data_IF_976642184381
#
_entry.id   IF_976642184381
#
_cell.length_a   1.000
_cell.length_b   1.000
_cell.length_c   1.000
_cell.angle_alpha   90.00
_cell.angle_beta   90.00
_cell.angle_gamma   90.00
#
_symmetry.space_group_name_H-M   'P 1'
#
loop_
_entity.id
_entity.type
_entity.pdbx_description
1 polymer ?
#
# COMPACT_ATOMS: atom_id res chain seq x y z
N UNK A 1 18.31 1.49 -6.02
CA UNK A 1 17.17 1.76 -5.00
C UNK A 1 16.20 0.75 -4.22
N UNK A 2 15.85 0.97 -3.01
CA UNK A 2 14.46 -0.37 -2.58
C UNK A 2 13.38 0.40 -2.16
N UNK A 3 12.08 -0.13 -2.57
CA UNK A 3 10.99 0.65 -2.18
C UNK A 3 10.30 -0.81 -0.97
N UNK A 4 10.28 0.31 0.14
CA UNK A 4 9.85 -0.97 1.40
C UNK A 4 8.11 -0.46 1.51
N UNK A 5 7.48 -1.30 1.51
CA UNK A 5 5.48 -0.71 1.43
C UNK A 5 5.65 -1.16 3.01
N UNK A 6 6.03 -1.99 3.90
CA UNK A 6 5.42 -2.56 5.54
C UNK A 6 6.90 -3.55 5.38
N UNK A 7 7.18 -4.09 6.97
CA UNK A 7 7.80 -5.14 7.49
C UNK A 7 6.23 -5.70 8.36
N UNK A 8 5.81 -6.91 8.25
CA UNK A 8 5.02 -7.65 8.51
C UNK A 8 4.96 -9.42 8.85
N UNK A 9 4.13 -9.83 9.98
CA UNK A 9 4.97 -11.08 9.80
C UNK A 9 4.23 -12.22 8.84
N UNK A 10 4.41 -12.63 8.18
CA UNK A 10 4.29 -13.39 6.79
C UNK A 10 5.17 -15.11 6.59
N UNK A 11 4.47 -15.74 5.73
CA UNK A 11 5.18 -17.28 5.43
C UNK A 11 5.67 -17.24 6.85
N UNK A 12 4.93 -18.22 7.72
CA UNK A 12 5.25 -18.82 9.09
C UNK A 12 6.40 -20.43 8.56
N UNK A 13 5.93 -20.91 7.86
CA UNK A 13 6.65 -21.90 6.83
C UNK A 13 8.31 -21.69 7.07
N UNK A 14 8.63 -20.43 6.82
CA UNK A 14 9.72 -20.02 6.33
C UNK A 14 10.35 -19.12 7.80
N UNK A 15 9.73 -18.27 8.08
CA UNK A 15 9.99 -17.18 9.23
C UNK A 15 9.31 -17.60 10.80
N UNK A 16 9.93 -17.83 11.80
CA UNK A 16 9.50 -18.14 12.97
C UNK A 16 8.83 -16.76 13.85
N UNK A 17 9.16 -15.87 13.62
CA UNK A 17 8.02 -14.55 14.47
C UNK A 17 8.61 -12.57 13.51
N UNK A 18 8.41 -11.95 13.83
CA UNK A 18 9.00 -10.52 13.22
C UNK A 18 10.21 -10.27 13.06
N UNK A 19 10.86 -10.61 14.21
CA UNK A 19 12.50 -10.41 13.90
C UNK A 19 13.15 -11.18 13.03
N UNK A 20 12.57 -12.22 12.37
CA UNK A 20 13.49 -12.89 11.51
C UNK A 20 13.19 -12.47 10.10
N UNK A 21 12.13 -11.52 10.23
CA UNK A 21 11.47 -10.85 8.95
C UNK A 21 12.29 -9.68 8.52
N UNK A 22 12.68 -8.99 9.83
CA UNK A 22 12.64 -7.72 10.03
C UNK A 22 14.29 -8.03 9.91
N UNK A 23 15.02 -8.92 9.90
CA UNK A 23 16.59 -9.43 10.03
C UNK A 23 16.56 -9.68 8.28
N UNK A 24 15.78 -9.88 7.73
CA UNK A 24 15.84 -10.00 5.84
C UNK A 24 15.60 -9.07 5.26
N UNK A 25 14.54 -8.14 5.70
CA UNK A 25 14.86 -6.51 5.34
C UNK A 25 15.96 -5.60 5.84
N UNK A 26 16.86 -5.71 6.80
CA UNK A 26 17.92 -5.37 7.37
C UNK A 26 18.95 -5.32 6.18
N UNK A 27 19.38 -7.24 6.12
CA UNK A 27 20.19 -7.42 5.16
C UNK A 27 19.96 -6.86 3.76
N UNK A 28 18.71 -7.25 3.53
CA UNK A 28 18.64 -6.26 2.39
C UNK A 28 18.57 -4.66 2.02
N UNK A 29 18.29 -3.80 3.33
CA UNK A 29 18.74 -2.22 3.37
C UNK A 29 20.47 -2.32 3.25
N UNK A 30 21.52 -3.00 4.01
CA UNK A 30 23.06 -2.81 3.69
C UNK A 30 22.99 -3.30 2.33
N UNK A 31 22.53 -4.06 1.43
CA UNK A 31 22.97 -4.05 -0.39
C UNK A 31 22.13 -2.99 -1.27
N UNK A 32 21.31 -1.98 -0.78
CA UNK A 32 21.11 -1.11 -1.36
C UNK A 32 22.40 -0.63 -1.81
N UNK A 33 22.50 0.48 -3.08
CA UNK A 33 23.29 0.96 -3.75
C UNK A 33 22.91 2.56 -3.63
N UNK A 34 21.99 3.39 -4.11
CA UNK A 34 21.32 4.73 -4.04
C UNK A 34 20.85 5.00 -2.62
N UNK A 35 19.06 4.76 -2.77
CA UNK A 35 18.30 4.74 -1.58
C UNK A 35 17.26 4.05 -1.50
N UNK A 36 16.85 4.07 -0.05
CA UNK A 36 15.72 3.07 0.24
C UNK A 36 14.44 4.41 0.41
N UNK A 37 13.19 3.61 -0.36
CA UNK A 37 12.19 4.44 0.15
C UNK A 37 10.94 4.08 1.02
N UNK A 38 10.84 4.10 2.06
CA UNK A 38 10.26 3.58 3.44
C UNK A 38 8.94 3.83 3.82
N UNK A 39 7.53 3.17 3.76
CA UNK A 39 6.84 3.79 4.84
C UNK A 39 6.96 4.43 6.16
N UNK A 40 6.61 5.71 6.37
CA UNK A 40 6.89 6.24 7.31
C UNK A 40 6.03 5.88 8.55
N UNK A 41 5.39 5.33 8.51
CA UNK A 41 4.04 4.43 9.77
C UNK A 41 4.28 2.87 9.85
N UNK A 42 5.28 2.63 9.31
CA UNK A 42 5.80 1.03 9.96
C UNK A 42 7.09 1.39 11.02
N UNK A 43 6.59 0.48 12.15
CA UNK A 43 8.05 0.52 13.62
C UNK A 43 9.13 -0.07 12.62
N UNK A 44 8.90 -1.28 12.17
CA UNK A 44 10.25 -1.71 11.75
C UNK A 44 11.03 -1.22 10.63
N UNK A 45 10.24 -0.40 9.90
CA UNK A 45 11.26 0.55 8.71
C UNK A 45 11.59 1.47 9.33
N UNK A 46 10.87 2.13 10.42
CA UNK A 46 11.85 3.44 11.09
C UNK A 46 13.20 2.87 11.60
N UNK A 47 13.01 1.48 11.98
CA UNK A 47 14.44 1.15 12.85
C UNK A 47 15.63 0.45 11.79
N UNK A 48 15.31 0.24 10.28
CA UNK A 48 16.27 -0.01 9.57
C UNK A 48 17.63 1.09 9.16
N UNK A 49 18.64 0.04 9.69
CA UNK A 49 19.71 0.88 9.17
C UNK A 49 20.84 0.56 7.62
N UNK A 50 20.99 1.75 7.15
CA UNK A 50 22.07 1.31 5.52
C UNK A 50 22.54 2.15 5.53
N UNK A 51 23.90 2.10 4.65
CA UNK A 51 24.62 3.14 4.07
C UNK A 51 24.44 3.94 2.86
N UNK A 52 23.20 4.37 2.83
CA UNK A 52 22.16 4.73 1.46
C UNK A 52 21.33 6.20 3.10
N UNK A 53 20.74 6.75 2.01
CA UNK A 53 19.87 7.69 2.61
C UNK A 53 18.55 6.89 2.16
N UNK A 54 17.60 7.13 3.48
CA UNK A 54 16.36 6.58 3.64
C UNK A 54 15.19 7.55 3.94
N UNK A 55 14.13 7.81 2.55
CA UNK A 55 13.79 8.73 2.44
C UNK A 55 12.13 7.73 2.33
N UNK A 56 11.44 8.76 3.75
CA UNK A 56 10.12 7.98 4.56
C UNK A 56 8.61 8.58 3.81
N UNK A 57 8.07 8.26 3.11
CA UNK A 57 7.33 8.22 2.79
C UNK A 57 5.16 7.65 3.20
N UNK A 58 4.15 8.65 3.42
CA UNK A 58 3.21 8.45 4.37
C UNK A 58 2.15 9.81 4.32
N UNK A 59 1.46 9.47 5.56
CA UNK A 59 0.35 10.61 5.29
C UNK A 59 1.08 11.96 6.65
N UNK A 60 1.71 11.39 7.44
CA UNK A 60 2.65 12.70 8.22
C UNK A 60 3.08 13.34 7.44
N UNK A 61 3.57 15.02 7.92
CA UNK A 61 4.37 15.61 8.01
C UNK A 61 5.69 15.71 7.86
N UNK A 62 5.72 14.70 8.91
CA UNK A 62 7.67 14.51 9.59
C UNK A 62 8.03 13.59 8.37
N UNK A 63 7.13 13.34 7.64
CA UNK A 63 7.46 12.48 6.44
C UNK A 63 8.78 13.41 5.50
N UNK A 64 9.16 12.98 5.11
CA UNK A 64 9.83 13.32 3.74
C UNK A 64 8.80 13.71 2.37
N UNK A 65 8.52 12.58 2.15
CA UNK A 65 7.10 13.04 1.12
C UNK A 65 5.93 12.51 1.36
N UNK A 66 4.91 13.28 1.33
CA UNK A 66 3.41 12.75 1.87
C UNK A 66 2.45 13.49 1.14
N UNK A 67 1.57 12.26 1.82
CA UNK A 67 -0.47 12.81 0.67
C UNK A 67 -0.64 13.77 1.91
N UNK A 68 -1.70 14.73 1.36
CA UNK A 68 -2.69 15.76 2.35
C UNK A 68 -4.05 15.64 1.17
N UNK A 69 -5.18 16.75 1.21
CA UNK A 69 -5.83 17.29 1.41
C UNK A 69 -6.71 15.97 0.17
N UNK A 70 -6.42 14.40 0.70
CA UNK A 70 -7.09 13.46 0.06
C UNK A 70 -8.52 13.98 -0.16
N UNK A 71 -8.93 13.60 -1.60
CA UNK A 71 -10.44 13.49 -1.92
C UNK A 71 -10.79 12.43 -2.91
N UNK A 72 -11.76 11.79 -2.94
CA UNK A 72 -12.46 10.98 -3.08
C UNK A 72 -13.83 11.34 -4.67
N UNK A 73 -13.31 11.08 -5.45
CA UNK A 73 -13.62 11.52 -7.16
C UNK A 73 -14.28 11.01 -7.67
N UNK A 74 -15.03 11.34 -8.41
CA UNK A 74 -15.88 9.65 -9.73
C UNK A 74 -14.65 9.50 -10.76
N UNK A 75 -13.09 9.98 -10.57
CA UNK A 75 -12.11 9.57 -11.69
C UNK A 75 -11.13 8.96 -10.71
N UNK A 76 -10.85 8.77 -9.44
CA UNK A 76 -10.16 7.82 -8.53
C UNK A 76 -9.97 8.82 -7.30
N UNK A 77 -8.70 8.63 -6.53
CA UNK A 77 -8.79 9.57 -5.43
C UNK A 77 -7.67 10.66 -5.83
N UNK A 78 -7.82 11.93 -5.48
CA UNK A 78 -7.06 13.05 -5.59
C UNK A 78 -6.17 13.28 -4.84
N UNK A 79 -5.21 13.98 -4.49
CA UNK A 79 -4.19 13.87 -3.51
C UNK A 79 -3.14 14.99 -3.44
N UNK A 80 -2.83 15.78 -2.80
CA UNK A 80 -1.44 16.73 -2.87
C UNK A 80 -0.44 16.33 -2.05
N UNK A 81 0.68 16.59 -2.80
CA UNK A 81 1.93 15.52 -2.36
C UNK A 81 2.74 16.86 -1.86
N UNK A 82 3.58 16.72 -0.93
CA UNK A 82 4.60 17.54 -0.58
C UNK A 82 5.87 16.59 -0.36
N UNK A 83 7.07 17.19 -0.69
CA UNK A 83 8.32 17.40 -0.62
C UNK A 83 9.17 17.69 0.29
N UNK A 84 9.26 17.55 1.44
CA UNK A 84 10.69 18.36 2.42
C UNK A 84 9.69 19.33 2.98
N UNK A 85 8.33 19.17 3.44
CA UNK A 85 7.12 20.20 4.01
C UNK A 85 6.90 21.34 2.93
N UNK A 86 7.51 21.02 1.48
CA UNK A 86 6.79 22.02 0.24
C UNK A 86 6.43 21.30 -0.86
N UNK A 87 4.70 22.01 -0.88
CA UNK A 87 3.81 21.62 -2.28
C UNK A 87 4.70 21.25 -3.11
N UNK A 88 4.86 19.92 -3.26
CA UNK A 88 4.92 19.28 -4.66
C UNK A 88 4.74 19.78 -6.25
N UNK A 89 3.27 18.73 -5.92
CA UNK A 89 2.05 19.13 -6.88
C UNK A 89 0.94 18.06 -6.26
N UNK A 90 -0.01 18.37 -7.17
CA UNK A 90 -1.31 17.07 -7.09
C UNK A 90 -1.50 16.26 -8.12
N UNK A 91 -1.99 15.23 -7.34
CA UNK A 91 -1.87 13.84 -8.37
C UNK A 91 -3.38 13.63 -7.99
N UNK A 92 -4.02 12.48 -9.36
CA UNK A 92 -4.78 11.49 -9.16
C UNK A 92 -4.65 10.58 -9.55
N UNK A 93 -4.50 9.09 -8.51
CA UNK A 93 -5.05 8.04 -8.55
C UNK A 93 -6.21 7.21 -9.19
N UNK A 94 -6.66 6.52 -10.20
CA UNK A 94 -7.39 5.98 -10.44
C UNK A 94 -7.78 5.07 -9.80
N UNK A 95 -7.08 4.27 -8.43
CA UNK A 95 -7.12 3.58 -7.74
C UNK A 95 -7.90 3.82 -6.19
N UNK A 96 -8.27 3.47 -5.58
CA UNK A 96 -9.14 3.78 -4.44
C UNK A 96 -8.48 3.16 -3.01
N UNK A 97 -8.45 3.73 -2.05
CA UNK A 97 -7.89 3.20 -0.66
C UNK A 97 -6.75 3.56 -0.53
N UNK A 98 -6.57 3.73 1.22
CA UNK A 98 -5.66 4.47 1.51
C UNK A 98 -3.97 3.92 1.07
N UNK A 99 -3.97 2.20 1.42
CA UNK A 99 -2.91 1.65 0.75
C UNK A 99 -2.33 2.26 -1.27
N UNK A 100 -3.25 2.22 -1.43
CA UNK A 100 -3.79 2.65 -2.92
C UNK A 100 -2.58 3.97 -3.45
N UNK A 101 -3.22 5.06 -2.33
CA UNK A 101 -2.35 6.17 -2.36
C UNK A 101 -0.79 6.27 -1.76
N UNK A 102 -0.39 5.10 -0.63
CA UNK A 102 0.49 4.83 -0.34
C UNK A 102 1.85 4.57 -1.37
N UNK A 103 0.82 3.63 -2.34
CA UNK A 103 1.36 2.48 -3.13
C UNK A 103 1.63 3.68 -4.49
N UNK A 104 1.17 4.66 -4.67
CA UNK A 104 1.43 5.95 -5.44
C UNK A 104 2.56 6.58 -5.43
N UNK A 105 2.46 7.28 -3.70
CA UNK A 105 3.50 7.66 -2.92
C UNK A 105 4.83 7.00 -3.24
N UNK A 106 4.85 5.63 -2.82
CA UNK A 106 6.70 5.53 -3.41
C UNK A 106 6.92 5.67 -4.45
N UNK A 107 5.95 5.54 -5.91
CA UNK A 107 6.37 5.35 -6.99
C UNK A 107 6.69 7.46 -7.17
N UNK A 108 6.42 8.35 -6.85
CA UNK A 108 6.10 9.35 -7.05
C UNK A 108 7.43 9.91 -6.15
N UNK A 109 8.01 9.23 -5.35
CA UNK A 109 9.02 9.40 -4.61
C UNK A 109 10.36 9.04 -4.88
N UNK A 110 10.53 7.81 -6.04
CA UNK A 110 11.14 7.21 -6.23
C UNK A 110 11.76 8.49 -8.28
N UNK A 111 10.52 9.01 -8.24
CA UNK A 111 10.47 9.59 -9.85
C UNK A 111 10.88 11.03 -9.23
N UNK A 112 10.33 11.48 -8.22
CA UNK A 112 11.15 12.67 -7.67
C UNK A 112 12.69 13.19 -7.50
N UNK A 113 13.24 11.99 -6.34
CA UNK A 113 14.62 11.55 -6.58
C UNK A 113 15.48 11.54 -7.91
N UNK A 114 14.62 10.58 -8.64
CA UNK A 114 15.53 10.91 -10.16
C UNK A 114 14.92 11.69 -11.05
N UNK A 115 14.46 13.18 -10.50
CA UNK A 115 14.33 14.47 -11.01
C UNK A 115 13.47 14.38 -12.62
N UNK A 116 12.29 13.50 -12.30
CA UNK A 116 11.66 12.91 -13.63
C UNK A 116 10.43 14.33 -13.99
N UNK A 117 10.13 14.39 -14.81
CA UNK A 117 9.19 15.32 -15.15
C UNK A 117 7.58 15.07 -14.70
N UNK A 118 7.51 15.94 -13.56
CA UNK A 118 5.94 16.24 -13.07
C UNK A 118 4.73 15.33 -13.95
N UNK A 119 4.68 16.40 -15.21
CA UNK A 119 3.54 15.64 -15.80
C UNK A 119 3.68 14.42 -16.56
N UNK A 120 4.66 13.68 -16.75
CA UNK A 120 5.09 12.13 -17.13
C UNK A 120 4.46 11.72 -15.81
N UNK A 121 4.66 11.63 -14.90
CA UNK A 121 4.57 10.94 -13.18
C UNK A 121 3.15 10.88 -13.29
N UNK A 122 2.17 12.13 -13.74
CA UNK A 122 1.28 12.11 -13.59
C UNK A 122 0.26 11.36 -14.72
N UNK A 123 1.05 11.39 -15.84
CA UNK A 123 -0.15 10.76 -17.02
C UNK A 123 0.31 9.14 -16.77
N UNK A 124 1.64 8.73 -16.00
CA UNK A 124 1.47 7.69 -15.88
C UNK A 124 0.45 6.91 -14.85
N UNK A 125 0.49 7.55 -13.74
CA UNK A 125 -0.14 7.58 -12.67
C UNK A 125 -1.83 7.18 -13.11
N UNK A 126 -2.39 8.14 -14.07
CA UNK A 126 -3.74 8.06 -14.44
C UNK A 126 -4.00 7.02 -15.38
N UNK A 127 -3.06 6.79 -15.92
CA UNK A 127 -3.14 5.52 -17.30
C UNK A 127 -2.79 4.42 -16.61
N UNK A 128 -2.35 3.86 -15.39
CA UNK A 128 -1.98 2.95 -14.45
C UNK A 128 -3.49 2.05 -14.50
N UNK A 129 -3.50 1.09 -15.24
CA UNK A 129 -4.86 0.43 -15.01
C UNK A 129 -5.07 -0.79 -13.62
N UNK A 130 -3.78 -0.93 -13.07
CA UNK A 130 -4.08 -1.44 -11.98
C UNK A 130 -3.42 -3.09 -12.41
N UNK A 131 -3.19 -3.85 -11.30
CA UNK A 131 -2.56 -5.11 -11.37
C UNK A 131 -3.72 -6.43 -11.38
N UNK A 132 -3.92 -7.23 -12.46
CA UNK A 132 -5.20 -8.16 -11.72
C UNK A 132 -4.78 -8.88 -11.22
N UNK A 133 -6.15 -8.77 -10.42
CA UNK A 133 -6.19 -9.90 -8.67
C UNK A 133 -6.08 -8.57 -7.92
N UNK A 134 -6.09 -7.34 -8.13
CA UNK A 134 -5.88 -6.49 -6.93
C UNK A 134 -7.24 -5.15 -7.35
N UNK A 135 -7.94 -5.29 -6.87
CA UNK A 135 -8.98 -4.39 -6.34
C UNK A 135 -9.79 -4.75 -7.96
N UNK A 136 -9.95 -5.66 -8.61
CA UNK A 136 -10.54 -5.97 -10.45
C UNK A 136 -12.31 -5.80 -10.04
N UNK A 137 -12.98 -5.03 -10.76
CA UNK A 137 -14.20 -4.89 -10.86
C UNK A 137 -14.92 -5.70 -11.86
N UNK A 138 -15.57 -6.38 -11.82
CA UNK A 138 -16.50 -6.79 -13.05
C UNK A 138 -18.03 -6.52 -12.60
N UNK A 139 -19.17 -5.24 -13.48
CA UNK A 139 -20.11 -5.44 -13.26
C UNK A 139 -21.28 -6.42 -13.66
N UNK A 140 -22.11 -6.91 -12.90
CA UNK A 140 -22.94 -7.93 -13.20
C UNK A 140 -24.09 -7.74 -12.98
N UNK A 141 -25.20 -7.00 -13.33
CA UNK A 141 -26.46 -6.66 -13.34
C UNK A 141 -26.26 -5.00 -12.43
N UNK A 142 -26.86 -5.45 -10.81
CA UNK A 142 -27.25 -4.40 -10.50
C UNK A 142 -25.80 -4.55 -9.14
N UNK A 143 -24.95 -5.08 -9.35
CA UNK A 143 -24.14 -5.90 -8.66
C UNK A 143 -22.53 -5.34 -9.06
N UNK A 144 -21.64 -5.55 -8.44
CA UNK A 144 -20.54 -5.29 -8.53
C UNK A 144 -19.39 -6.36 -8.00
N UNK A 145 -18.98 -7.13 -8.88
CA UNK A 145 -18.00 -8.40 -8.16
C UNK A 145 -16.95 -7.59 -8.07
N UNK A 146 -16.17 -7.43 -6.94
CA UNK A 146 -14.45 -7.21 -6.95
C UNK A 146 -13.69 -8.53 -6.76
N UNK A 147 -12.59 -8.84 -7.72
CA UNK A 147 -11.51 -9.71 -7.43
C UNK A 147 -10.44 -9.21 -7.02
N UNK A 148 -9.84 -9.74 -6.06
CA UNK A 148 -8.68 -9.57 -5.10
C UNK A 148 -7.98 -10.56 -5.02
N UNK A 149 -6.58 -10.62 -4.70
CA UNK A 149 -5.83 -11.35 -4.04
C UNK A 149 -5.56 -11.49 -2.82
N UNK A 150 -6.12 -10.36 -2.01
CA UNK A 150 -5.71 -10.51 -0.49
C UNK A 150 -5.67 -11.95 0.10
N UNK A 151 -4.78 -12.32 0.58
CA UNK A 151 -4.51 -13.39 1.21
C UNK A 151 -4.04 -13.52 3.09
N UNK A 152 -3.54 -12.34 2.99
CA UNK A 152 -3.21 -12.12 4.62
C UNK A 152 -4.47 -10.70 5.59
N UNK A 153 -4.66 -11.23 6.80
CA UNK A 153 -5.81 -10.53 7.26
C UNK A 153 -5.67 -8.91 7.27
N UNK A 154 -5.01 -8.38 7.18
CA UNK A 154 -4.55 -6.50 7.12
C UNK A 154 -5.10 -6.52 5.51
N UNK A 155 -4.35 -7.46 4.17
CA UNK A 155 -4.77 -7.22 2.95
C UNK A 155 -6.51 -7.80 2.91
N UNK A 156 -6.90 -8.35 3.42
CA UNK A 156 -8.52 -8.20 3.62
C UNK A 156 -8.99 -7.66 4.17
N UNK A 157 -8.64 -7.04 5.30
CA UNK A 157 -9.39 -5.56 6.05
C UNK A 157 -9.28 -4.47 4.62
N UNK A 158 -7.94 -4.05 4.24
CA UNK A 158 -7.92 -2.96 3.51
C UNK A 158 -8.69 -2.74 2.24
N UNK A 159 -8.89 -4.48 0.92
CA UNK A 159 -9.80 -4.37 0.17
C UNK A 159 -11.31 -4.03 0.77
N UNK A 160 -11.60 -4.50 1.87
CA UNK A 160 -12.96 -4.85 2.54
C UNK A 160 -13.50 -2.89 2.28
N UNK A 161 -12.17 -2.29 3.44
CA UNK A 161 -12.42 -0.50 3.51
C UNK A 161 -12.70 0.04 2.50
N UNK A 162 -11.95 -0.42 1.12
CA UNK A 162 -11.80 0.32 0.05
C UNK A 162 -13.16 -0.11 -0.85
N UNK A 163 -13.57 -1.49 -0.84
CA UNK A 163 -14.72 -1.58 -1.21
C UNK A 163 -16.14 -0.48 -0.50
N UNK A 164 -16.17 -0.78 1.01
CA UNK A 164 -16.80 0.29 1.52
C UNK A 164 -16.68 1.71 1.01
N UNK A 165 -15.78 2.50 0.73
CA UNK A 165 -15.35 3.62 0.59
C UNK A 165 -16.02 3.76 -0.93
N UNK A 166 -15.61 3.29 -1.85
CA UNK A 166 -16.18 3.29 -3.20
C UNK A 166 -17.58 2.93 -3.14
N UNK A 167 -17.76 2.00 -2.61
CA UNK A 167 -19.29 2.04 -2.65
C UNK A 167 -20.21 1.95 -1.39
N UNK A 168 -20.40 3.54 -0.80
CA UNK A 168 -21.13 3.36 0.53
C UNK A 168 -22.60 2.84 0.84
N UNK A 169 -23.27 2.90 -0.18
CA UNK A 169 -24.70 2.92 -0.04
C UNK A 169 -25.14 1.17 -0.85
N UNK A 170 -23.73 0.42 -1.04
CA UNK A 170 -24.05 -0.92 -1.21
C UNK A 170 -23.96 -1.84 -0.08
N UNK A 171 -24.63 -3.23 0.09
CA UNK A 171 -23.69 -4.09 1.05
C UNK A 171 -22.31 -5.23 0.69
N UNK A 172 -21.41 -5.44 1.66
CA UNK A 172 -20.28 -5.62 0.62
C UNK A 172 -20.23 -7.23 1.52
N UNK A 173 -20.41 -8.03 0.61
CA UNK A 173 -20.37 -9.33 0.81
C UNK A 173 -18.90 -9.92 0.40
N UNK A 174 -18.33 -10.23 1.52
CA UNK A 174 -17.02 -11.01 1.05
C UNK A 174 -16.71 -12.44 1.35
N UNK A 175 -16.24 -13.12 -0.04
CA UNK A 175 -16.35 -14.75 -0.14
C UNK A 175 -14.87 -15.35 -0.19
N UNK A 176 -14.21 -15.65 0.83
CA UNK A 176 -12.99 -15.92 1.21
C UNK A 176 -12.26 -17.12 1.23
N UNK A 177 -11.59 -17.36 0.08
CA UNK A 177 -11.20 -19.05 0.29
C UNK A 177 -9.75 -19.02 1.11
N UNK A 178 -9.15 -19.44 2.61
CA UNK A 178 -8.05 -19.66 2.97
C UNK A 178 -6.83 -20.40 2.27
N UNK A 179 -5.73 -20.35 1.69
CA UNK A 179 -4.16 -20.49 1.28
C UNK A 179 -3.50 -19.90 2.09
N UNK A 180 -2.43 -21.10 2.70
CA UNK A 180 -2.20 -22.11 2.70
C UNK A 180 -2.96 -22.53 4.46
N UNK A 181 -2.39 -23.86 4.69
CA UNK A 181 -2.55 -24.37 6.04
C UNK A 181 -2.19 -23.73 7.28
N UNK A 182 -0.85 -23.50 7.44
CA UNK A 182 0.30 -22.78 8.30
C UNK A 182 -0.41 -21.61 8.49
N UNK A 183 -0.79 -20.26 7.06
CA UNK A 183 -0.98 -19.17 7.50
C UNK A 183 -2.34 -19.02 7.82
N UNK A 184 -3.32 -20.23 7.87
CA UNK A 184 -4.28 -20.14 8.40
C UNK A 184 -4.57 -20.16 9.74
N UNK A 185 -3.40 -20.96 10.16
CA UNK A 185 -3.79 -21.86 11.38
C UNK A 185 -2.99 -20.19 12.42
N UNK A 186 -1.91 -20.09 11.55
CA UNK A 186 -1.21 -18.77 12.05
C UNK A 186 -1.93 -17.51 12.66
N UNK A 187 -2.71 -17.43 12.22
CA UNK A 187 -3.58 -16.15 11.93
C UNK A 187 -5.10 -16.09 12.01
N UNK A 188 -5.63 -16.93 12.68
CA UNK A 188 -7.00 -17.87 12.64
C UNK A 188 -7.78 -16.31 13.20
N UNK A 189 -7.05 -15.79 14.66
CA UNK A 189 -7.89 -14.96 15.21
C UNK A 189 -7.92 -13.32 14.28
N UNK A 190 -6.67 -13.27 13.32
CA UNK A 190 -6.89 -12.14 12.89
C UNK A 190 -7.84 -12.22 11.85
N UNK A 191 -7.96 -13.35 10.74
CA UNK A 191 -8.81 -13.76 10.13
C UNK A 191 -10.56 -13.49 10.32
N UNK A 192 -10.60 -14.11 11.63
CA UNK A 192 -11.65 -13.73 12.33
C UNK A 192 -11.99 -12.20 12.33
N UNK A 193 -11.07 -11.69 13.07
CA UNK A 193 -11.01 -10.00 13.17
C UNK A 193 -11.32 -9.23 11.91
N UNK A 194 -10.74 -9.51 10.86
CA UNK A 194 -10.79 -8.91 9.63
C UNK A 194 -12.11 -8.54 8.80
N UNK A 195 -12.98 -10.03 9.09
CA UNK A 195 -14.18 -10.35 8.40
C UNK A 195 -15.07 -9.49 9.39
N UNK A 196 -14.81 -9.34 10.60
CA UNK A 196 -16.02 -8.91 11.72
C UNK A 196 -16.19 -7.90 11.70
N UNK A 197 -15.42 -6.92 10.86
CA UNK A 197 -15.34 -5.35 10.60
C UNK A 197 -16.56 -5.17 9.17
N UNK A 198 -17.02 -6.54 8.71
CA UNK A 198 -18.33 -6.37 7.99
C UNK A 198 -19.77 -6.17 8.29
#
# INVERSE_FOLDING_TARGET
YAIMTNIDFDHPDYFKNIEDVYDAFQDMAHNVKKAIIAWGDDDYLRKLEADVPIYYYGFKETDDIYAKNIQITEKGTQFDVYTNGEFYDQFLSPQFGDHNILNALSVIAISYLEKMNVDNIKDALVTFGGVKRRFNETKVSNQVLVDDYAHHPREISATIESARKKYPQKEVVAVFQPHTFSRTQAFLDEFVGSVRCV
#
